data_IF_817126003214
#
_entry.id   IF_817126003214
#
_cell.length_a   1.000
_cell.length_b   1.000
_cell.length_c   1.000
_cell.angle_alpha   90.00
_cell.angle_beta   90.00
_cell.angle_gamma   90.00
#
_symmetry.space_group_name_H-M   'P 1'
#
loop_
_entity.id
_entity.type
_entity.pdbx_description
1 polymer ?
#
# COMPACT_ATOMS: atom_id res chain seq x y z
N UNK A 1 -4.19 -11.36 -20.67
CA UNK A 1 -2.49 -10.23 -20.72
C UNK A 1 -2.89 -9.21 -19.23
N UNK A 2 -2.15 -9.94 -18.29
CA UNK A 2 -2.32 -8.76 -17.33
C UNK A 2 -1.06 -8.02 -17.83
N UNK A 3 -1.68 -6.27 -17.76
CA UNK A 3 -0.15 -5.37 -17.77
C UNK A 3 0.31 -5.71 -16.39
N UNK A 4 1.79 -5.62 -16.46
CA UNK A 4 2.79 -5.75 -15.38
C UNK A 4 3.39 -4.27 -15.34
N UNK A 5 2.79 -3.26 -14.55
CA UNK A 5 3.86 -2.29 -14.30
C UNK A 5 5.47 -2.55 -13.67
N UNK A 6 6.43 -2.02 -14.43
CA UNK A 6 7.45 -2.03 -14.00
C UNK A 6 8.02 -1.27 -12.32
N UNK A 7 9.01 -1.57 -11.73
CA UNK A 7 8.76 -1.13 -11.04
C UNK A 7 9.06 0.45 -11.00
N UNK A 8 10.38 1.12 -11.61
CA UNK A 8 10.66 2.32 -12.23
C UNK A 8 9.33 2.78 -12.17
N UNK A 9 8.22 2.74 -13.11
CA UNK A 9 7.15 3.37 -13.94
C UNK A 9 5.91 3.45 -12.28
N UNK A 10 5.96 2.19 -11.73
CA UNK A 10 5.23 2.05 -10.43
C UNK A 10 6.09 3.41 -9.32
N UNK A 11 6.90 3.56 -9.22
CA UNK A 11 7.49 4.51 -8.43
C UNK A 11 7.62 5.80 -8.40
N UNK A 12 7.53 6.33 -9.70
CA UNK A 12 7.46 7.10 -10.31
C UNK A 12 5.83 8.03 -10.41
N UNK A 13 5.14 7.06 -10.38
CA UNK A 13 3.23 6.83 -9.79
C UNK A 13 3.10 6.97 -8.38
N UNK A 14 4.07 6.48 -7.30
CA UNK A 14 3.69 6.44 -5.56
C UNK A 14 4.04 7.40 -5.02
N UNK A 15 5.87 8.01 -5.60
CA UNK A 15 7.00 8.58 -5.10
C UNK A 15 5.91 10.12 -4.71
N UNK A 16 5.13 10.29 -5.39
CA UNK A 16 4.96 12.11 -5.56
C UNK A 16 3.15 12.42 -4.33
N UNK A 17 2.91 11.01 -4.25
CA UNK A 17 1.86 11.16 -3.26
C UNK A 17 2.10 11.32 -2.07
N UNK A 18 1.13 12.40 -1.56
CA UNK A 18 1.25 13.11 -0.32
C UNK A 18 -0.02 13.30 0.75
N UNK A 19 0.33 13.14 2.35
CA UNK A 19 -1.05 13.57 2.86
C UNK A 19 -1.71 12.24 3.02
N UNK A 20 -3.12 11.79 3.12
CA UNK A 20 -3.43 10.21 3.54
C UNK A 20 -4.09 9.64 2.04
N UNK A 21 -3.52 8.61 1.90
CA UNK A 21 -3.50 7.40 0.74
C UNK A 21 -5.00 6.20 1.42
N UNK A 22 -5.83 6.13 0.70
CA UNK A 22 -6.65 4.81 0.40
C UNK A 22 -6.26 3.81 -1.08
N UNK A 23 -5.89 2.98 -0.66
CA UNK A 23 -5.67 1.85 -1.50
C UNK A 23 -6.67 0.67 -1.75
N UNK A 24 -7.30 0.66 -2.70
CA UNK A 24 -8.73 -0.76 -2.75
C UNK A 24 -7.86 -1.22 -3.73
N UNK A 25 -8.10 -2.72 -3.22
CA UNK A 25 -7.42 -4.03 -3.48
C UNK A 25 -5.82 -3.76 -3.19
N UNK A 26 -5.57 -3.64 -2.07
CA UNK A 26 -3.95 -3.59 -1.62
C UNK A 26 -2.93 -4.64 -2.01
N UNK A 27 -3.43 -5.79 -2.00
CA UNK A 27 -3.02 -6.98 -2.44
C UNK A 27 -2.28 -7.46 -1.11
N UNK A 28 -0.78 -8.03 -1.46
CA UNK A 28 0.48 -8.04 -0.35
C UNK A 28 0.90 -6.56 0.25
N UNK A 29 0.42 -5.57 -0.50
CA UNK A 29 1.30 -4.26 -0.18
C UNK A 29 2.63 -4.38 -0.90
N UNK A 30 2.36 -4.61 -1.98
CA UNK A 30 3.91 -4.26 -2.88
C UNK A 30 4.36 -2.70 -2.71
N UNK A 31 2.97 -1.97 -3.16
CA UNK A 31 3.07 -0.58 -2.96
C UNK A 31 3.49 0.57 -2.04
N UNK A 32 2.94 -0.16 -0.93
CA UNK A 32 3.53 0.54 0.56
C UNK A 32 5.12 0.92 0.66
N UNK A 33 6.17 0.27 -0.21
CA UNK A 33 7.34 0.70 0.07
C UNK A 33 7.73 2.24 -1.03
N UNK A 34 6.76 2.23 -1.68
CA UNK A 34 6.67 3.37 -3.00
C UNK A 34 5.98 4.30 -2.08
N UNK A 35 5.45 4.61 -1.39
CA UNK A 35 5.13 6.16 -0.68
C UNK A 35 5.98 6.60 0.07
N UNK A 36 5.78 8.41 0.38
CA UNK A 36 7.03 8.79 1.04
C UNK A 36 6.78 8.45 2.33
N UNK A 37 7.61 8.52 3.37
CA UNK A 37 7.56 8.48 4.64
C UNK A 37 6.35 8.76 5.44
N UNK A 38 5.67 10.43 4.89
CA UNK A 38 4.86 11.10 5.84
C UNK A 38 3.48 10.70 5.21
N UNK A 39 2.92 9.73 4.68
CA UNK A 39 2.01 9.59 3.76
C UNK A 39 1.51 8.94 5.03
N UNK A 40 0.42 8.76 5.29
CA UNK A 40 -0.81 8.16 6.19
C UNK A 40 -1.67 7.30 5.27
N UNK A 41 -0.99 5.53 5.16
CA UNK A 41 -1.80 4.72 4.16
C UNK A 41 -3.01 4.21 4.79
N UNK A 42 -3.98 3.88 3.96
CA UNK A 42 -5.03 2.70 4.27
C UNK A 42 -5.09 1.96 3.58
N UNK A 43 -4.90 0.52 3.44
CA UNK A 43 -5.12 -0.30 2.81
C UNK A 43 -6.42 -1.50 3.10
N UNK A 44 -7.29 -1.38 1.54
CA UNK A 44 -8.13 -2.07 1.63
C UNK A 44 -8.06 -3.65 1.32
N UNK A 45 -7.82 -4.98 1.84
CA UNK A 45 -7.61 -6.16 1.02
C UNK A 45 -8.87 -7.23 1.18
N UNK A 46 -9.91 -7.31 0.27
CA UNK A 46 -10.82 -8.54 0.67
C UNK A 46 -10.64 -10.05 0.38
N UNK A 47 -9.58 -9.94 -0.22
CA UNK A 47 -8.61 -11.32 -0.15
C UNK A 47 -8.05 -11.95 0.88
N UNK A 48 -8.72 -13.00 1.79
CA UNK A 48 -8.32 -12.95 3.16
C UNK A 48 -7.05 -13.34 3.27
N UNK A 49 -5.82 -14.37 1.96
CA UNK A 49 -4.86 -15.17 1.81
C UNK A 49 -4.03 -13.85 1.11
N UNK A 50 -4.39 -12.74 0.47
CA UNK A 50 -3.48 -11.57 0.42
C UNK A 50 -3.39 -10.97 1.68
N UNK A 51 -4.61 -10.07 2.37
CA UNK A 51 -4.54 -9.61 3.29
C UNK A 51 -3.72 -10.11 4.79
N UNK A 52 -3.67 -11.83 4.94
CA UNK A 52 -2.34 -12.09 5.77
C UNK A 52 -1.22 -11.78 5.38
N UNK A 53 -0.53 -11.80 4.36
CA UNK A 53 0.68 -11.37 3.68
C UNK A 53 0.91 -10.07 3.74
N UNK A 54 -0.36 -8.79 3.37
CA UNK A 54 -0.38 -7.43 3.76
C UNK A 54 -0.25 -7.05 5.23
N UNK A 55 -0.78 -8.06 6.21
CA UNK A 55 -0.27 -7.54 7.17
C UNK A 55 0.77 -7.68 8.10
N UNK A 56 1.16 -8.81 7.46
CA UNK A 56 2.82 -9.25 7.60
C UNK A 56 3.63 -8.19 7.31
N UNK A 57 3.06 -7.32 6.58
CA UNK A 57 3.92 -6.05 5.18
C UNK A 57 3.37 -5.13 6.14
N UNK A 58 2.90 -4.64 6.65
CA UNK A 58 2.26 -3.29 6.82
C UNK A 58 2.51 -3.13 8.93
N UNK A 59 3.70 -1.70 8.72
CA UNK A 59 4.10 -1.72 9.58
C UNK A 59 3.17 -1.47 11.03
N UNK A 60 2.94 -1.86 12.06
CA UNK A 60 2.45 -2.13 13.27
C UNK A 60 1.05 -0.95 13.49
N UNK A 61 -0.03 -1.42 13.32
CA UNK A 61 -1.14 -0.11 13.40
C UNK A 61 -0.40 0.73 14.47
N UNK A 62 0.22 1.98 14.12
CA UNK A 62 0.07 3.11 15.29
C UNK A 62 -1.12 3.28 15.99
N UNK A 63 -1.76 2.43 17.59
CA UNK A 63 -3.21 2.86 17.61
C UNK A 63 -4.07 4.02 17.01
N UNK A 64 -4.88 3.57 16.41
CA UNK A 64 -5.86 5.17 16.19
C UNK A 64 -6.58 5.28 17.14
N UNK A 65 -6.26 6.37 18.12
CA UNK A 65 -7.53 7.01 19.06
C UNK A 65 -8.20 7.88 17.98
N UNK A 66 -9.62 6.82 18.07
CA UNK A 66 -11.16 7.25 17.47
C UNK A 66 -11.68 7.38 19.15
#
# INVERSE_FOLDING_TARGET
MTARMDAPARAALLAPLTGTVLEIGAGDGVNLAGFGPDVTWHGIEPNGSSRSALLARAPTPRSRRW
#
